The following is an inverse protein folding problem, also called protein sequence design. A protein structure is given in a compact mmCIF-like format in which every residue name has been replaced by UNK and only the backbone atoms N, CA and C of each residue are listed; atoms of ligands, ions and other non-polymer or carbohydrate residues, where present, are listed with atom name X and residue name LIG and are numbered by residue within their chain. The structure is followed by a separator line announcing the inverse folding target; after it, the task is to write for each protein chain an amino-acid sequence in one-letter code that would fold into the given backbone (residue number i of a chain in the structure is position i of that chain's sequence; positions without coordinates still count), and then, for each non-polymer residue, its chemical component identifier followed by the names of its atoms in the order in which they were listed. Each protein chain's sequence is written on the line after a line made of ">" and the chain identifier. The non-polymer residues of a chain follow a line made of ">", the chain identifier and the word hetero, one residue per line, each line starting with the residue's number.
data_IF_974381624610
#
_entry.id   IF_974381624610
#
_cell.length_a   1.000
_cell.length_b   1.000
_cell.length_c   1.000
_cell.angle_alpha   90.00
_cell.angle_beta   90.00
_cell.angle_gamma   90.00
#
_symmetry.space_group_name_H-M   'P 1'
#
loop_
_entity.id
_entity.type
_entity.pdbx_description
1 polymer ?
#
# COMPACT_ATOMS: atom_id res chain seq x y z
N UNK A 1 3.67 -30.93 -0.84
CA UNK A 1 4.99 -30.02 -1.02
C UNK A 1 4.90 -28.95 0.13
N UNK A 2 6.52 -28.57 0.84
CA UNK A 2 6.79 -27.84 2.14
C UNK A 2 6.84 -26.69 0.98
N UNK A 3 5.81 -25.43 1.97
CA UNK A 3 5.71 -24.27 1.28
C UNK A 3 7.30 -23.95 1.65
N UNK A 4 8.40 -23.25 0.81
CA UNK A 4 9.54 -22.53 1.58
C UNK A 4 9.42 -21.55 2.11
N UNK A 5 9.77 -21.19 3.10
CA UNK A 5 9.67 -19.63 3.66
C UNK A 5 10.52 -18.63 2.96
N UNK A 6 9.58 -17.16 3.11
CA UNK A 6 10.38 -16.31 2.50
C UNK A 6 11.89 -15.70 2.31
N UNK A 7 12.44 -16.48 3.72
CA UNK A 7 13.79 -16.08 4.06
C UNK A 7 14.93 -17.36 3.20
N UNK A 8 14.17 -18.51 3.18
CA UNK A 8 15.29 -19.77 2.53
C UNK A 8 14.92 -18.78 1.04
N UNK A 9 13.78 -18.54 -0.11
CA UNK A 9 13.68 -18.36 -1.03
C UNK A 9 14.88 -17.12 -1.59
N UNK A 10 14.75 -16.28 -0.74
CA UNK A 10 15.65 -15.07 -0.84
C UNK A 10 17.23 -15.37 -0.20
N UNK A 11 17.66 -16.21 0.26
CA UNK A 11 18.73 -17.11 0.65
C UNK A 11 19.42 -17.73 -1.10
N UNK A 12 18.29 -18.30 -1.31
CA UNK A 12 18.94 -19.12 -2.60
C UNK A 12 18.95 -17.86 -3.56
N UNK A 13 18.11 -17.33 -3.76
CA UNK A 13 17.85 -16.48 -5.09
C UNK A 13 19.31 -15.13 -4.86
N UNK A 14 19.79 -15.17 -3.32
CA UNK A 14 21.28 -14.13 -3.97
C UNK A 14 22.38 -15.00 -4.26
N UNK A 15 22.31 -16.71 -4.29
CA UNK A 15 22.88 -17.40 -4.15
C UNK A 15 23.25 -18.03 -6.07
N UNK A 16 21.91 -17.26 -6.61
CA UNK A 16 21.92 -17.42 -8.29
C UNK A 16 20.56 -18.25 -8.91
N UNK A 17 19.91 -18.90 -7.35
CA UNK A 17 18.66 -19.31 -7.75
C UNK A 17 17.65 -18.31 -8.65
N UNK A 18 17.52 -18.20 -9.55
CA UNK A 18 16.29 -17.12 -10.38
C UNK A 18 15.08 -17.58 -10.40
N UNK A 19 14.97 -18.96 -10.06
CA UNK A 19 13.80 -19.73 -9.98
C UNK A 19 12.90 -19.54 -8.30
N UNK A 20 13.88 -19.56 -7.20
CA UNK A 20 13.78 -19.11 -6.19
C UNK A 20 13.47 -17.57 -5.87
N UNK A 21 14.41 -16.68 -7.06
CA UNK A 21 13.11 -15.21 -6.91
C UNK A 21 11.68 -15.10 -7.63
N UNK A 22 11.92 -15.76 -8.42
CA UNK A 22 10.27 -15.69 -9.56
C UNK A 22 9.53 -16.12 -8.45
N UNK A 23 9.69 -17.10 -7.62
CA UNK A 23 8.64 -17.59 -6.73
C UNK A 23 8.44 -16.61 -5.31
N UNK A 24 9.55 -15.82 -4.96
CA UNK A 24 8.82 -14.95 -4.25
C UNK A 24 8.80 -13.88 -4.25
N UNK A 25 8.78 -13.38 -5.45
CA UNK A 25 8.22 -12.09 -6.77
C UNK A 25 6.82 -12.52 -6.55
N UNK A 26 6.47 -13.51 -7.05
CA UNK A 26 5.34 -14.25 -7.39
C UNK A 26 4.02 -14.08 -6.25
N UNK A 27 4.69 -14.55 -4.84
CA UNK A 27 3.88 -14.58 -3.73
C UNK A 27 4.02 -12.96 -3.29
N UNK A 28 4.36 -12.49 -3.30
CA UNK A 28 4.00 -10.97 -3.52
C UNK A 28 3.71 -9.66 -4.41
N UNK A 29 3.28 -10.49 -5.35
CA UNK A 29 2.88 -10.05 -7.06
C UNK A 29 1.59 -8.76 -6.22
N UNK A 30 0.51 -10.10 -5.87
CA UNK A 30 -0.89 -9.94 -5.47
C UNK A 30 -1.03 -8.64 -4.42
N UNK A 31 -0.29 -8.81 -3.37
CA UNK A 31 -0.50 -7.22 -2.73
C UNK A 31 0.32 -6.36 -2.77
N UNK A 32 1.02 -6.32 -3.61
CA UNK A 32 2.01 -5.07 -4.27
C UNK A 32 1.04 -4.66 -5.46
N UNK A 33 0.45 -5.21 -5.79
CA UNK A 33 -0.66 -4.79 -6.66
C UNK A 33 -1.93 -4.24 -6.63
N UNK A 34 -2.51 -4.64 -5.67
CA UNK A 34 -3.43 -3.93 -4.70
C UNK A 34 -2.73 -2.45 -4.15
N UNK A 35 -1.75 -2.49 -3.32
CA UNK A 35 -1.23 -1.40 -3.17
C UNK A 35 -0.97 -0.22 -4.17
N UNK A 36 -0.55 -0.38 -5.75
CA UNK A 36 -0.54 0.19 -6.47
C UNK A 36 -1.86 0.65 -7.01
N UNK A 37 -2.90 -0.20 -6.98
CA UNK A 37 -4.09 0.03 -8.21
C UNK A 37 -4.65 1.19 -7.02
N UNK A 38 -5.11 1.39 -5.74
CA UNK A 38 -5.68 2.22 -4.97
C UNK A 38 -5.12 3.60 -4.88
N UNK A 39 -3.97 3.29 -5.86
CA UNK A 39 -3.24 5.02 -5.78
C UNK A 39 -3.23 5.41 -7.03
N UNK A 40 -3.30 4.75 -8.20
CA UNK A 40 -3.44 5.72 -9.49
C UNK A 40 -4.55 5.25 -10.22
N UNK A 41 -4.48 5.92 -11.58
CA UNK A 41 -6.44 5.99 -12.03
C UNK A 41 -5.83 5.02 -13.15
N UNK A 42 -4.88 4.13 -13.64
CA UNK A 42 -4.71 3.27 -14.89
C UNK A 42 -4.07 1.88 -14.28
N UNK A 43 -4.76 0.77 -15.32
CA UNK A 43 -4.21 -0.28 -15.27
C UNK A 43 -2.38 -0.48 -15.36
N UNK A 44 -1.75 0.50 -16.54
CA UNK A 44 -0.96 0.86 -17.00
C UNK A 44 0.09 1.17 -15.97
N UNK A 45 -0.41 2.66 -15.14
CA UNK A 45 0.34 3.26 -14.81
C UNK A 45 0.89 2.09 -13.43
N UNK A 46 -0.42 0.97 -12.81
CA UNK A 46 -0.20 0.25 -11.76
C UNK A 46 0.75 -0.49 -12.50
N UNK A 47 1.01 -1.14 -13.28
CA UNK A 47 1.84 -2.23 -14.20
C UNK A 47 3.46 -1.90 -13.91
N UNK A 48 3.36 -0.51 -14.59
CA UNK A 48 4.70 0.16 -14.80
C UNK A 48 5.08 0.07 -13.17
N UNK A 49 4.49 0.61 -12.20
CA UNK A 49 4.85 0.86 -10.94
C UNK A 49 5.41 -0.83 -10.59
N UNK A 50 4.53 -1.57 -10.56
CA UNK A 50 5.08 -2.59 -10.37
C UNK A 50 6.29 -3.15 -10.82
N UNK A 51 6.63 -3.43 -12.42
CA UNK A 51 7.58 -3.42 -12.87
C UNK A 51 8.86 -2.69 -12.20
N UNK A 52 8.57 -1.44 -11.73
CA UNK A 52 9.84 -0.52 -11.19
C UNK A 52 10.43 -1.00 -10.21
N UNK A 53 8.94 -1.27 -8.94
CA UNK A 53 9.48 -1.81 -8.12
C UNK A 53 10.18 -3.02 -7.79
N UNK A 54 9.69 -4.24 -8.82
CA UNK A 54 10.65 -5.67 -9.06
C UNK A 54 11.76 -5.26 -9.38
N UNK A 55 12.40 -4.15 -10.45
CA UNK A 55 13.48 -3.93 -10.68
C UNK A 55 14.54 -3.36 -9.57
N UNK A 56 14.01 -2.50 -8.93
CA UNK A 56 14.26 -2.26 -7.70
C UNK A 56 15.03 -3.11 -6.44
N UNK A 57 13.90 -4.13 -6.27
CA UNK A 57 14.33 -5.43 -5.97
C UNK A 57 15.14 -6.10 -6.43
N UNK A 58 15.28 -6.21 -7.49
CA UNK A 58 16.63 -7.32 -8.22
C UNK A 58 17.57 -6.65 -8.13
N UNK A 59 18.34 -5.06 -8.15
CA UNK A 59 19.22 -4.63 -8.19
C UNK A 59 19.73 -4.43 -6.45
N UNK A 60 18.47 -4.73 -5.46
CA UNK A 60 19.23 -3.85 -4.55
C UNK A 60 18.82 -5.62 -3.46
N UNK A 61 18.40 -6.38 -3.65
CA UNK A 61 18.48 -7.88 -3.02
C UNK A 61 19.86 -8.80 -2.19
N UNK A 62 20.79 -7.87 -3.00
CA UNK A 62 22.25 -8.25 -2.74
C UNK A 62 22.63 -7.65 -1.80
N UNK A 63 22.16 -6.33 -1.73
CA UNK A 63 22.66 -5.25 -0.53
C UNK A 63 21.40 -5.17 0.75
N UNK A 64 20.95 -5.82 0.45
CA UNK A 64 19.43 -6.03 1.74
C UNK A 64 20.12 -6.84 2.56
N UNK A 65 20.01 -6.36 3.93
CA UNK A 65 20.84 -6.85 5.27
C UNK A 65 19.77 -7.60 6.11
N UNK A 66 18.46 -7.63 5.63
CA UNK A 66 17.63 -8.61 6.46
C UNK A 66 16.97 -8.09 8.05
N UNK A 67 17.45 -6.93 8.03
CA UNK A 67 16.94 -6.20 9.40
C UNK A 67 15.68 -6.08 9.49
N UNK A 68 14.81 -6.28 8.26
CA UNK A 68 13.48 -6.57 8.23
C UNK A 68 13.03 -7.62 6.99
N UNK A 69 11.75 -8.22 7.48
CA UNK A 69 11.22 -9.25 6.39
C UNK A 69 11.64 -8.85 4.90
N UNK A 70 11.49 -9.88 4.18
CA UNK A 70 11.66 -9.29 2.52
C UNK A 70 10.66 -8.25 1.74
N UNK A 71 9.15 -8.91 2.10
CA UNK A 71 7.92 -8.31 2.28
C UNK A 71 8.38 -6.98 2.92
N UNK A 72 8.62 -6.44 4.10
CA UNK A 72 8.63 -5.00 4.39
C UNK A 72 9.52 -4.37 3.88
N UNK A 73 10.49 -4.95 3.02
CA UNK A 73 11.62 -4.31 2.27
C UNK A 73 11.01 -3.96 0.87
N UNK A 74 10.70 -4.95 0.72
CA UNK A 74 9.55 -5.10 -0.35
C UNK A 74 8.87 -3.98 -0.90
N UNK A 75 7.97 -3.41 0.16
CA UNK A 75 7.05 -2.14 0.49
C UNK A 75 7.61 -1.03 0.07
N UNK A 76 8.92 -1.41 0.99
CA UNK A 76 9.85 0.01 1.23
C UNK A 76 10.37 0.47 -0.34
N UNK A 77 10.66 -0.37 -1.05
CA UNK A 77 11.02 -0.08 -2.40
C UNK A 77 9.71 0.44 -3.21
N UNK A 78 8.39 -0.31 -3.20
CA UNK A 78 7.65 0.42 -4.00
C UNK A 78 6.95 1.61 -3.20
N UNK A 79 6.75 2.05 -1.56
CA UNK A 79 6.81 3.12 -1.30
C UNK A 79 7.40 4.14 -2.03
N UNK A 80 8.71 4.46 -1.77
CA UNK A 80 9.56 5.07 -2.48
C UNK A 80 9.69 5.07 -3.96
N UNK A 81 9.50 3.97 -4.94
CA UNK A 81 8.94 4.01 -6.27
C UNK A 81 7.53 4.88 -6.08
N UNK A 82 6.80 4.87 -5.94
CA UNK A 82 4.97 5.64 -5.95
C UNK A 82 5.40 7.03 -5.94
N UNK A 83 6.24 7.35 -4.58
CA UNK A 83 6.89 8.75 -4.23
C UNK A 83 7.57 9.45 -5.58
N UNK A 84 8.44 8.88 -6.60
CA UNK A 84 9.23 9.26 -7.35
C UNK A 84 8.19 9.37 -8.11
N UNK A 85 7.34 8.61 -8.53
CA UNK A 85 6.57 8.62 -9.71
C UNK A 85 5.25 9.85 -9.83
N UNK A 86 4.82 9.94 -8.33
CA UNK A 86 3.85 11.37 -8.19
C UNK A 86 4.94 12.67 -8.61
N UNK A 87 5.80 12.53 -8.06
CA UNK A 87 6.73 14.09 -8.17
C UNK A 87 7.04 13.99 -10.00
N UNK A 88 7.30 12.99 -10.71
CA UNK A 88 7.64 12.82 -12.05
C UNK A 88 6.28 13.66 -12.56
N UNK A 89 5.26 12.55 -12.35
CA UNK A 89 3.71 12.95 -13.02
C UNK A 89 3.27 14.87 -13.06
N UNK A 90 3.74 14.96 -12.11
CA UNK A 90 3.39 16.80 -11.23
C UNK A 90 4.52 17.56 -11.93
N UNK A 91 5.70 16.93 -12.35
CA UNK A 91 6.85 17.88 -12.64
C UNK A 91 7.36 18.63 -11.38
N UNK A 92 6.54 18.35 -10.29
CA UNK A 92 7.06 19.24 -8.80
C UNK A 92 7.64 18.20 -8.20
N UNK A 93 9.30 18.58 -7.80
CA UNK A 93 10.16 18.20 -7.01
C UNK A 93 9.74 18.44 -5.21
N UNK A 94 8.79 19.41 -4.82
CA UNK A 94 8.25 19.98 -3.65
C UNK A 94 7.30 19.06 -3.25
N UNK A 95 6.33 18.24 -4.13
CA UNK A 95 5.49 17.35 -3.75
C UNK A 95 5.31 17.33 -1.75
N UNK A 96 5.06 17.81 -1.07
CA UNK A 96 4.17 17.55 0.38
C UNK A 96 3.40 16.51 0.26
N UNK A 97 3.85 15.14 0.57
CA UNK A 97 2.64 14.03 0.69
C UNK A 97 2.20 14.02 1.99
N UNK A 98 2.68 14.72 3.41
CA UNK A 98 1.98 14.68 4.66
C UNK A 98 0.34 15.71 4.36
N UNK A 99 0.40 16.38 3.42
CA UNK A 99 -0.87 17.54 3.56
C UNK A 99 -1.72 16.78 2.15
N UNK A 100 -1.36 16.32 0.72
CA UNK A 100 -1.83 16.35 -0.47
C UNK A 100 -2.38 15.06 -0.24
N UNK A 101 -3.44 14.79 -0.72
CA UNK A 101 -4.52 13.51 -1.08
C UNK A 101 -3.96 12.44 -2.38
N UNK A 102 -4.24 11.71 -2.08
CA UNK A 102 -4.50 10.89 -3.46
C UNK A 102 -5.88 11.34 -4.96
N UNK A 103 -6.50 11.89 -4.27
CA UNK A 103 -7.39 12.40 -5.01
C UNK A 103 -6.66 13.97 -5.82
N UNK A 104 -6.36 14.82 -4.94
CA UNK A 104 -5.22 16.08 -5.40
C UNK A 104 -4.29 15.75 -6.21
N UNK A 105 -3.51 14.28 -6.19
CA UNK A 105 -2.65 14.38 -7.01
C UNK A 105 -3.22 13.75 -8.50
N UNK A 106 -4.37 13.60 -8.32
CA UNK A 106 -4.79 12.98 -9.83
C UNK A 106 -5.05 11.85 -10.38
N UNK A 107 -5.09 10.97 -9.12
CA UNK A 107 -5.36 9.65 -9.04
C UNK A 107 -6.99 9.52 -9.51
N UNK A 108 -7.50 8.97 -10.21
CA UNK A 108 -8.97 8.54 -10.65
C UNK A 108 -9.05 6.86 -9.85
N UNK A 109 -10.14 7.20 -9.89
CA UNK A 109 -10.87 5.86 -9.23
C UNK A 109 -10.40 4.77 -9.85
N UNK A 110 -9.89 3.90 -9.20
CA UNK A 110 -9.62 2.08 -9.81
C UNK A 110 -11.00 1.56 -10.22
N UNK A 111 -11.33 1.25 -11.43
CA UNK A 111 -12.90 0.74 -11.55
C UNK A 111 -12.71 -1.02 -10.78
N UNK A 112 -11.89 -1.39 -10.40
CA UNK A 112 -11.48 -3.06 -10.15
C UNK A 112 -12.30 -3.04 -8.44
N UNK A 113 -12.33 -1.83 -7.57
CA UNK A 113 -13.20 -1.97 -6.67
C UNK A 113 -14.43 -1.63 -6.55
N UNK A 114 -15.37 -1.55 -7.28
CA UNK A 114 -16.15 -0.16 -7.31
C UNK A 114 -17.53 -1.34 -7.26
N UNK A 115 -17.61 -2.59 -7.01
CA UNK A 115 -18.58 -3.44 -7.03
C UNK A 115 -19.48 -3.54 -6.32
N UNK A 116 -19.69 -2.68 -4.89
CA UNK A 116 -19.92 -2.49 -3.76
C UNK A 116 -20.10 -1.07 -3.40
N UNK A 117 -21.42 -0.49 -2.96
CA UNK A 117 -21.88 1.06 -2.47
C UNK A 117 -20.90 1.60 -1.54
N UNK A 118 -21.00 0.88 -0.29
CA UNK A 118 -20.13 0.85 1.00
C UNK A 118 -18.37 0.85 0.49
N UNK A 119 -17.74 -0.01 -0.27
CA UNK A 119 -16.54 -0.09 -0.49
C UNK A 119 -16.26 1.34 -1.59
N UNK A 120 -17.23 1.54 -2.22
CA UNK A 120 -16.93 2.87 -3.03
C UNK A 120 -16.63 4.14 -2.10
N UNK A 121 -17.51 4.21 -1.00
CA UNK A 121 -17.58 5.63 -0.31
C UNK A 121 -16.20 5.03 0.66
N UNK A 122 -15.87 3.71 1.35
CA UNK A 122 -14.71 4.15 2.17
C UNK A 122 -12.98 4.23 1.25
N UNK A 123 -13.59 4.01 -0.08
CA UNK A 123 -12.04 4.09 -1.08
C UNK A 123 -12.33 5.44 -1.38
N UNK A 124 -13.27 6.29 -2.35
CA UNK A 124 -13.51 7.94 -1.75
C UNK A 124 -13.01 8.34 -0.61
N UNK A 125 -13.00 8.24 0.18
CA UNK A 125 -12.93 8.93 1.59
C UNK A 125 -11.57 8.50 1.41
N UNK A 126 -10.77 7.22 1.65
CA UNK A 126 -9.54 6.69 1.93
C UNK A 126 -8.87 7.90 0.85
N UNK A 127 -9.32 8.10 -0.56
CA UNK A 127 -8.42 9.07 -1.64
C UNK A 127 -8.85 10.60 -1.20
N UNK A 128 -8.78 10.83 -0.67
CA UNK A 128 -9.22 12.23 0.15
C UNK A 128 -8.36 12.37 1.31
N UNK A 129 -7.50 11.36 1.98
CA UNK A 129 -6.89 11.75 3.55
C UNK A 129 -5.96 11.89 2.67
N UNK A 130 -4.47 12.75 3.63
CA UNK A 130 -2.94 12.68 2.85
C UNK A 130 -2.55 11.48 2.96
N UNK A 131 -2.01 11.85 1.24
CA UNK A 131 -1.10 10.58 0.86
C UNK A 131 -0.50 9.34 2.03
N UNK A 132 0.21 9.84 2.52
CA UNK A 132 1.42 9.42 3.70
C UNK A 132 0.30 8.79 4.93
N UNK A 133 -1.16 9.50 4.94
CA UNK A 133 -2.01 8.62 5.88
C UNK A 133 -2.82 7.83 5.21
N UNK A 134 -2.95 7.84 3.79
CA UNK A 134 -3.86 6.68 3.32
C UNK A 134 -2.62 5.17 3.53
N UNK A 135 -1.57 5.83 2.93
CA UNK A 135 -0.55 4.60 3.06
C UNK A 135 -0.65 3.54 4.12
N UNK A 136 0.08 4.35 5.65
CA UNK A 136 -0.32 3.78 6.62
C UNK A 136 -1.50 3.03 7.02
N UNK A 137 -2.23 3.56 6.59
CA UNK A 137 -3.82 2.78 7.06
C UNK A 137 -3.40 1.38 6.01
N UNK A 138 -3.25 1.27 4.96
CA UNK A 138 -3.49 0.40 4.09
C UNK A 138 -2.40 -0.47 4.19
N UNK A 139 -1.00 -0.23 4.67
CA UNK A 139 -0.09 -0.98 5.28
C UNK A 139 -0.53 -2.05 6.89
N UNK A 140 -1.34 -0.97 7.46
CA UNK A 140 -1.48 -1.41 8.86
C UNK A 140 -2.86 -2.58 8.76
N UNK A 141 -4.04 -2.20 7.90
CA UNK A 141 -4.77 -2.74 7.95
C UNK A 141 -5.18 -4.22 6.53
N UNK A 142 -4.60 -3.36 6.08
CA UNK A 142 -4.68 -3.99 4.74
C UNK A 142 -3.79 -5.31 4.67
N UNK A 143 -2.54 -4.65 4.58
CA UNK A 143 -0.89 -6.01 4.32
C UNK A 143 -1.41 -6.27 6.08
N UNK A 144 -1.71 -6.00 7.20
CA UNK A 144 -1.70 -6.66 8.51
C UNK A 144 0.09 -6.48 9.07
N UNK A 145 0.53 -5.62 8.04
CA UNK A 145 2.05 -5.18 8.88
C UNK A 145 1.92 -4.31 10.36
N UNK A 146 2.76 -4.57 10.94
CA UNK A 146 3.23 -4.55 12.55
C UNK A 146 3.71 -2.73 12.19
N UNK A 147 3.48 -2.19 13.35
CA UNK A 147 3.73 -0.85 13.79
C UNK A 147 5.43 -0.58 13.31
N UNK A 148 6.26 -1.68 13.22
CA UNK A 148 7.63 -1.72 13.40
C UNK A 148 8.18 -1.49 11.94
N UNK A 149 7.11 -3.02 11.18
CA UNK A 149 7.66 -2.53 9.87
C UNK A 149 6.44 -1.44 9.03
N UNK A 150 5.93 -1.08 9.33
CA UNK A 150 5.09 0.49 8.98
C UNK A 150 6.52 1.60 9.25
N UNK A 151 7.02 1.50 10.39
CA UNK A 151 8.41 2.32 10.64
C UNK A 151 9.19 2.64 9.92
N UNK A 152 9.55 0.97 9.62
CA UNK A 152 10.78 0.84 8.37
C UNK A 152 10.80 1.41 7.17
N UNK A 153 9.30 1.12 6.67
CA UNK A 153 8.74 1.35 5.67
C UNK A 153 8.18 2.73 5.03
N UNK A 154 7.75 3.55 6.04
CA UNK A 154 7.56 4.93 5.84
C UNK A 154 8.86 5.75 6.57
N UNK A 155 10.16 5.32 7.15
CA UNK A 155 11.07 5.81 7.67
C UNK A 155 10.79 7.00 8.39
N UNK A 156 10.34 6.44 9.51
CA UNK A 156 9.74 6.89 11.02
C UNK A 156 9.40 6.52 12.09
N UNK A 157 9.85 6.94 13.43
CA UNK A 157 9.62 6.47 14.54
C UNK A 157 8.31 5.51 14.77
N UNK A 158 8.38 4.69 15.62
CA UNK A 158 7.07 3.58 15.88
C UNK A 158 6.37 4.39 16.96
N UNK A 159 6.61 5.34 17.13
CA UNK A 159 5.49 5.95 18.18
C UNK A 159 5.15 6.90 17.17
N UNK A 160 5.73 7.65 16.30
CA UNK A 160 5.33 8.75 15.55
C UNK A 160 4.18 7.79 14.03
N UNK A 161 4.44 6.32 14.01
CA UNK A 161 3.39 5.41 13.04
C UNK A 161 2.45 5.32 13.50
N UNK A 162 2.39 4.93 15.31
CA UNK A 162 1.43 4.67 16.06
C UNK A 162 -0.16 5.93 16.49
N UNK A 163 0.93 6.86 16.62
CA UNK A 163 0.00 8.55 16.47
C UNK A 163 -0.60 8.67 14.72
N UNK A 164 -0.06 8.89 14.01
CA UNK A 164 -0.08 8.49 12.39
C UNK A 164 -1.61 8.02 12.38
N UNK A 165 -1.47 6.52 12.45
CA UNK A 165 -2.69 5.61 12.09
C UNK A 165 -4.07 6.06 13.16
N UNK A 166 -3.81 5.99 14.32
CA UNK A 166 -4.72 6.84 14.87
C UNK A 166 -5.55 8.28 13.96
N UNK A 167 -4.58 9.08 14.21
CA UNK A 167 -4.94 10.57 13.28
C UNK A 167 -5.78 9.92 12.34
N UNK A 168 -4.91 8.94 11.47
CA UNK A 168 -5.62 8.82 9.85
C UNK A 168 -6.69 7.91 9.98
N UNK A 169 -7.33 7.14 11.22
CA UNK A 169 -8.15 6.77 11.04
C UNK A 169 -9.17 7.88 11.15
N UNK A 170 -9.08 9.02 12.62
CA UNK A 170 -9.86 10.13 12.73
C UNK A 170 -10.20 10.69 11.27
N UNK A 171 -8.94 11.34 9.90
CA UNK A 171 -9.58 12.10 8.80
C UNK A 171 -10.41 10.76 8.30
N UNK A 172 -10.03 9.59 8.12
CA UNK A 172 -10.90 9.02 7.34
C UNK A 172 -11.89 8.58 7.61
N UNK A 173 -12.36 9.20 8.83
CA UNK A 173 -14.07 8.93 9.60
C UNK A 173 -14.80 10.20 9.03
N UNK A 174 -13.53 11.26 9.25
CA UNK A 174 -14.37 12.46 8.63
C UNK A 174 -14.77 12.60 7.08
N UNK A 175 -13.46 12.20 6.41
CA UNK A 175 -14.33 12.21 4.92
C UNK A 175 -15.23 10.97 4.91
N UNK A 176 -15.52 10.07 5.32
CA UNK A 176 -16.04 9.08 5.17
C UNK A 176 -17.90 9.81 5.68
N UNK A 177 -17.90 10.49 6.26
CA UNK A 177 -18.94 10.93 7.00
C UNK A 177 -19.61 11.97 6.51
N UNK A 178 -18.51 13.05 5.42
CA UNK A 178 -18.80 14.30 4.51
C UNK A 178 -19.67 13.13 2.96
N UNK A 179 -19.13 12.24 2.57
CA UNK A 179 -19.35 11.80 1.90
C UNK A 179 -20.92 10.92 2.01
N UNK A 180 -20.93 10.27 2.76
CA UNK A 180 -21.95 9.86 3.09
C UNK A 180 -23.78 10.34 3.20
N UNK A 181 -24.69 9.54 2.69
CA UNK A 181 -25.85 10.11 2.60
C UNK A 181 -26.65 10.19 3.92
N UNK A 182 -25.96 9.66 4.63
CA UNK A 182 -26.62 9.45 6.07
C UNK A 182 -25.53 8.86 7.21
N UNK A 183 -25.40 9.20 8.21
CA UNK A 183 -24.69 9.16 9.53
C UNK A 183 -24.69 7.72 9.48
N UNK A 184 -25.49 6.72 9.63
CA UNK A 184 -25.71 5.29 9.85
C UNK A 184 -24.71 4.62 8.90
N UNK A 185 -24.55 5.19 7.46
CA UNK A 185 -23.83 4.74 6.26
C UNK A 185 -22.51 4.88 6.52
N UNK A 186 -22.20 6.16 7.04
CA UNK A 186 -20.82 6.25 7.41
C UNK A 186 -20.49 5.50 8.68
N UNK A 187 -20.66 5.35 9.76
CA UNK A 187 -20.89 4.75 10.88
C UNK A 187 -20.53 3.19 10.78
N UNK A 188 -21.38 2.51 9.87
CA UNK A 188 -21.21 0.75 9.89
C UNK A 188 -20.03 1.43 8.40
N UNK A 189 -19.82 1.97 7.96
CA UNK A 189 -18.42 1.67 6.89
C UNK A 189 -17.23 2.28 7.50
N UNK A 190 -17.35 2.53 8.72
CA UNK A 190 -16.06 2.93 9.08
C UNK A 190 -16.04 1.42 10.50
N UNK A 191 -17.02 0.68 11.21
CA UNK A 191 -16.87 -0.52 11.89
C UNK A 191 -16.99 -1.38 10.93
N UNK A 192 -16.79 -1.46 9.53
CA UNK A 192 -16.74 -1.92 8.85
C UNK A 192 -15.05 -2.19 8.06
N UNK A 193 -14.55 -1.66 8.15
CA UNK A 193 -13.26 -0.73 7.70
C UNK A 193 -12.46 -2.12 7.67
N UNK A 194 -11.94 -3.21 9.54
CA UNK A 194 -11.21 -3.99 9.35
C UNK A 194 -11.84 -5.22 8.59
N UNK A 195 -13.25 -5.57 8.61
CA UNK A 195 -13.64 -6.53 7.84
C UNK A 195 -13.48 -6.17 6.73
N UNK A 196 -13.86 -4.70 6.04
CA UNK A 196 -13.82 -4.96 4.37
C UNK A 196 -12.15 -5.03 3.99
N UNK A 197 -10.95 -4.13 5.13
CA UNK A 197 -9.82 -5.09 4.93
C UNK A 197 -9.77 -6.23 5.01
N UNK A 198 -10.07 -7.15 5.44
CA UNK A 198 -10.17 -8.48 5.19
C UNK A 198 -10.42 -9.16 3.87
N UNK A 199 -11.94 -8.58 3.90
CA UNK A 199 -12.64 -8.62 2.45
C UNK A 199 -12.00 -8.68 0.82
N UNK A 200 -11.15 -7.68 1.16
CA UNK A 200 -10.49 -6.97 -0.05
C UNK A 200 -9.32 -7.73 -0.09
N UNK A 201 -8.74 -8.37 0.85
CA UNK A 201 -7.42 -9.49 0.53
C UNK A 201 -7.88 -10.92 0.34
N UNK A 202 -9.32 -11.15 0.52
CA UNK A 202 -9.36 -12.40 0.02
C UNK A 202 -10.24 -12.02 -1.30
N UNK A 203 -10.48 -11.17 -1.90
CA UNK A 203 -11.20 -10.67 -3.26
C UNK A 203 -10.48 -10.44 -3.91
N UNK A 204 -8.82 -10.60 -4.10
CA UNK A 204 -7.70 -10.64 -5.00
C UNK A 204 -7.10 -11.85 -5.29
N UNK A 205 -7.99 -13.14 -4.46
CA UNK A 205 -7.53 -14.32 -5.00
C UNK A 205 -7.87 -15.08 -6.09
#
# INVERSE_FOLDING_TARGET
>A
MTTLQDSELLKRWRDGDRKSGSTLIDRHFRPLRRFFHNKVASESDADDLLQRTFIGCLEGVVRFREDASFRTWMFAVAHNVLRTWFREKRRDACVDFETVSVAELGAGPSTAFAQHREHKLLLEALRRIPFESQVVLELYYWEQLEAKDVSVIMQMPIGTVRSRIRKAKLELQRQARSLAQTGVEADTTIEAMEAWARRVREGWS
#
